data_IF_464059466480
#
_entry.id   IF_464059466480
#
_cell.length_a   1.000
_cell.length_b   1.000
_cell.length_c   1.000
_cell.angle_alpha   90.00
_cell.angle_beta   90.00
_cell.angle_gamma   90.00
#
_symmetry.space_group_name_H-M   'P 1'
#
loop_
_entity.id
_entity.type
_entity.pdbx_description
1 polymer ?
#
# COMPACT_ATOMS: atom_id res chain seq x y z
N UNK A 1 45.11 -0.75 42.73
CA UNK A 1 45.01 -1.81 41.76
C UNK A 1 43.56 -1.39 40.89
N UNK A 2 43.50 -1.21 39.27
CA UNK A 2 42.26 -0.89 39.07
C UNK A 2 41.76 -2.22 38.04
N UNK A 3 41.07 -3.11 38.67
CA UNK A 3 40.12 -4.03 37.72
C UNK A 3 38.87 -3.66 37.82
N UNK A 4 38.60 -3.21 38.20
CA UNK A 4 37.53 -2.46 38.67
C UNK A 4 36.63 -1.90 36.84
N UNK A 5 37.20 -1.72 36.18
CA UNK A 5 37.32 -0.51 34.59
C UNK A 5 37.18 -1.84 34.01
N UNK A 6 37.08 -2.72 33.59
CA UNK A 6 37.00 -3.50 32.27
C UNK A 6 35.54 -4.07 32.48
N UNK A 7 34.94 -4.62 33.82
CA UNK A 7 33.78 -4.86 33.92
C UNK A 7 32.40 -4.00 33.51
N UNK A 8 32.57 -2.60 34.12
CA UNK A 8 31.69 -1.63 33.62
C UNK A 8 31.70 -1.39 32.35
N UNK A 9 32.92 -1.31 31.46
CA UNK A 9 32.73 -1.12 30.08
C UNK A 9 31.90 -2.00 29.59
N UNK A 10 31.91 -3.59 29.81
CA UNK A 10 31.42 -4.81 28.96
C UNK A 10 29.91 -4.59 29.17
N UNK A 11 29.41 -4.29 29.99
CA UNK A 11 28.19 -3.80 30.51
C UNK A 11 27.59 -2.68 30.05
N UNK A 12 28.19 -1.45 29.69
CA UNK A 12 28.02 -0.39 28.82
C UNK A 12 27.83 -0.52 27.66
N UNK A 13 28.32 -1.59 26.90
CA UNK A 13 28.57 -2.05 25.66
C UNK A 13 27.59 -2.67 25.55
N UNK A 14 27.13 -3.96 26.17
CA UNK A 14 25.87 -5.04 25.83
C UNK A 14 24.84 -4.12 26.29
N UNK A 15 24.84 -2.91 27.06
CA UNK A 15 23.63 -2.53 27.26
C UNK A 15 23.36 -1.40 25.68
N UNK A 16 24.15 -0.94 24.88
CA UNK A 16 24.26 0.02 23.83
C UNK A 16 23.98 -0.78 22.34
N UNK A 17 24.40 -2.25 22.49
CA UNK A 17 23.90 -3.20 21.67
C UNK A 17 22.63 -3.67 21.43
N UNK A 18 22.36 -4.58 22.93
CA UNK A 18 20.64 -3.91 23.07
C UNK A 18 19.51 -3.26 22.57
N UNK A 19 20.06 -1.70 22.73
CA UNK A 19 19.21 -0.37 22.38
C UNK A 19 19.36 -0.61 21.16
N UNK A 20 20.60 -0.45 20.55
CA UNK A 20 20.59 -0.69 18.71
C UNK A 20 19.82 -1.76 18.63
N UNK A 21 19.94 -2.92 18.99
CA UNK A 21 18.78 -4.40 18.54
C UNK A 21 17.18 -3.87 18.63
N UNK A 22 16.96 -2.98 19.37
CA UNK A 22 15.67 -2.81 20.05
C UNK A 22 15.15 -1.66 19.03
N UNK A 23 15.87 -0.99 18.72
CA UNK A 23 15.25 0.25 17.28
C UNK A 23 15.47 -0.22 16.33
N UNK A 24 16.79 -1.53 16.03
CA UNK A 24 16.36 -1.63 14.33
C UNK A 24 15.02 -2.55 14.30
N UNK A 25 15.23 -3.27 15.51
CA UNK A 25 13.83 -3.98 15.49
C UNK A 25 12.58 -3.24 15.39
N UNK A 26 11.87 -2.38 16.22
CA UNK A 26 11.04 -1.09 16.16
C UNK A 26 11.25 -0.77 14.48
N UNK A 27 12.16 -0.24 13.89
CA UNK A 27 12.14 0.40 12.50
C UNK A 27 11.87 -0.70 11.17
N UNK A 28 12.37 -1.70 11.33
CA UNK A 28 11.86 -2.98 10.87
C UNK A 28 10.51 -3.36 10.73
N UNK A 29 9.57 -3.35 11.98
CA UNK A 29 8.07 -3.74 12.67
C UNK A 29 7.19 -2.90 11.68
N UNK A 30 8.16 -1.09 11.73
CA UNK A 30 7.26 -0.27 11.03
C UNK A 30 7.09 0.22 9.28
N UNK A 31 8.27 -0.13 9.07
CA UNK A 31 8.43 -0.68 7.79
C UNK A 31 7.42 -1.64 6.86
N UNK A 32 7.73 -2.99 7.86
CA UNK A 32 6.72 -3.97 7.44
C UNK A 32 5.36 -3.45 7.75
N UNK A 33 5.02 -3.22 8.62
CA UNK A 33 3.75 -2.04 9.08
C UNK A 33 2.95 -1.26 8.03
N UNK A 34 4.31 -0.22 7.48
CA UNK A 34 3.57 0.50 6.52
C UNK A 34 3.53 -0.28 4.73
N UNK A 35 4.45 -1.12 4.66
CA UNK A 35 4.47 -1.97 3.17
C UNK A 35 3.14 -2.80 3.22
N UNK A 36 2.55 -3.57 4.47
CA UNK A 36 1.17 -3.95 4.39
C UNK A 36 0.04 -3.17 4.04
N UNK A 37 0.28 -1.79 4.67
CA UNK A 37 -0.75 -1.02 4.79
C UNK A 37 -1.01 0.05 3.36
N UNK A 38 0.61 0.04 2.54
CA UNK A 38 0.33 0.72 1.12
C UNK A 38 -0.29 -0.54 0.36
N UNK A 39 0.18 -1.72 0.41
CA UNK A 39 -0.39 -3.19 -0.07
C UNK A 39 -2.12 -2.90 0.12
N UNK A 40 -2.79 -2.60 1.35
CA UNK A 40 -4.06 -2.42 1.45
C UNK A 40 -4.93 -1.76 1.09
N UNK A 41 -4.30 -0.21 0.75
CA UNK A 41 -4.48 0.80 0.30
C UNK A 41 -4.77 0.60 -1.15
N UNK A 42 -3.52 0.01 -2.16
CA UNK A 42 -3.39 -0.35 -3.20
C UNK A 42 -4.80 -1.42 -3.66
N UNK A 43 -5.27 -2.00 -2.89
CA UNK A 43 -6.12 -3.49 -3.28
C UNK A 43 -7.22 -2.81 -3.29
N UNK A 44 -7.58 -1.64 -2.42
CA UNK A 44 -8.62 -0.59 -1.91
C UNK A 44 -9.17 0.00 -3.00
N UNK A 45 -7.89 0.86 -3.97
CA UNK A 45 -8.44 1.32 -5.01
C UNK A 45 -8.07 0.79 -6.20
N UNK A 46 -7.44 -0.20 -6.57
CA UNK A 46 -7.97 -1.17 -7.86
C UNK A 46 -9.14 -1.61 -7.64
N UNK A 47 -10.17 -2.14 -6.71
CA UNK A 47 -11.49 -1.93 -6.19
C UNK A 47 -11.84 -1.27 -6.57
N UNK A 48 -11.99 -0.01 -6.44
CA UNK A 48 -13.02 1.14 -6.94
C UNK A 48 -12.74 1.57 -8.10
N UNK A 49 -11.31 1.33 -8.67
CA UNK A 49 -11.23 1.57 -10.60
C UNK A 49 -12.33 0.68 -10.96
N UNK A 50 -11.60 -1.04 -10.36
CA UNK A 50 -12.74 -1.75 -11.29
C UNK A 50 -14.52 -1.70 -10.56
N UNK A 51 -14.97 -1.09 -10.17
CA UNK A 51 -16.15 -0.52 -9.89
C UNK A 51 -16.54 0.29 -10.61
N UNK A 52 -16.03 2.01 -10.80
CA UNK A 52 -16.49 2.95 -11.22
C UNK A 52 -16.23 2.50 -12.88
N UNK A 53 -15.10 1.57 -13.30
CA UNK A 53 -15.19 1.08 -15.24
C UNK A 53 -16.51 0.40 -15.12
N UNK A 54 -16.81 -0.39 -14.39
CA UNK A 54 -18.01 -0.92 -14.52
C UNK A 54 -19.38 0.25 -14.95
N UNK A 55 -19.40 1.00 -13.90
CA UNK A 55 -19.97 2.43 -13.80
C UNK A 55 -20.01 3.16 -14.83
N UNK A 56 -19.33 3.57 -15.63
CA UNK A 56 -18.78 4.23 -16.81
C UNK A 56 -19.39 3.86 -17.86
N UNK A 57 -19.74 2.73 -17.80
CA UNK A 57 -20.68 1.32 -18.77
C UNK A 57 -22.07 2.50 -19.02
N UNK A 58 -22.93 2.67 -19.94
CA UNK A 58 -23.97 2.68 -20.12
C UNK A 58 -25.32 1.55 -19.78
N UNK A 59 -24.71 0.67 -19.77
CA UNK A 59 -25.43 -0.23 -20.43
C UNK A 59 -25.94 -1.28 -18.56
N UNK A 60 -25.08 -0.39 -17.74
CA UNK A 60 -25.65 -1.03 -16.34
C UNK A 60 -27.05 -0.44 -16.18
N UNK A 61 -27.96 -1.63 -15.03
CA UNK A 61 -29.51 -1.11 -14.99
C UNK A 61 -29.52 -0.68 -13.96
N UNK A 62 -30.21 0.14 -13.18
CA UNK A 62 -30.55 1.04 -12.21
C UNK A 62 -30.22 0.59 -10.61
N UNK A 63 -30.78 -0.91 -10.77
CA UNK A 63 -30.40 -1.44 -9.59
C UNK A 63 -29.26 -2.12 -9.75
N UNK A 64 -28.32 -2.39 -10.72
CA UNK A 64 -26.84 -2.72 -10.72
C UNK A 64 -26.04 -1.41 -10.19
N UNK A 65 -26.32 -0.71 -10.37
CA UNK A 65 -25.97 0.96 -10.77
C UNK A 65 -26.01 1.24 -8.79
N UNK A 66 -27.41 0.93 -8.25
CA UNK A 66 -27.32 1.26 -6.71
C UNK A 66 -26.14 0.66 -6.43
N UNK A 67 -26.32 -0.82 -6.73
CA UNK A 67 -25.28 -1.59 -5.55
C UNK A 67 -23.68 -1.29 -5.91
N UNK A 68 -23.43 -1.04 -6.91
CA UNK A 68 -21.80 -0.49 -7.56
C UNK A 68 -21.92 0.72 -7.10
N UNK A 69 -22.51 1.61 -6.78
CA UNK A 69 -22.10 2.92 -5.99
C UNK A 69 -22.00 3.04 -4.32
N UNK A 70 -23.36 1.94 -4.23
CA UNK A 70 -22.75 1.15 -2.82
C UNK A 70 -21.58 0.81 -2.21
N UNK A 71 -20.85 -0.10 -3.28
CA UNK A 71 -19.52 -0.52 -3.11
C UNK A 71 -18.74 0.31 -3.30
N UNK A 72 -18.36 1.16 -3.83
CA UNK A 72 -17.62 2.43 -4.11
C UNK A 72 -17.25 3.49 -3.21
N UNK A 73 -18.40 3.66 -2.69
CA UNK A 73 -18.80 4.09 -1.30
C UNK A 73 -18.23 3.58 -0.57
N UNK A 74 -18.32 2.48 0.25
CA UNK A 74 -17.77 1.26 0.74
C UNK A 74 -16.28 1.26 1.14
N UNK A 75 -16.03 1.45 -0.14
CA UNK A 75 -14.05 0.69 -0.20
C UNK A 75 -13.50 2.28 -0.43
N UNK A 76 -14.17 3.64 -0.93
CA UNK A 76 -13.17 4.66 -0.64
C UNK A 76 -13.40 4.86 1.01
N UNK A 77 -14.77 4.70 1.60
CA UNK A 77 -14.60 4.85 3.27
C UNK A 77 -13.71 4.37 4.01
N UNK A 78 -13.38 2.73 3.44
CA UNK A 78 -12.22 2.28 4.03
C UNK A 78 -10.91 2.89 3.58
N UNK A 79 -10.46 3.43 2.62
CA UNK A 79 -9.43 4.28 2.08
C UNK A 79 -9.29 5.19 3.24
N UNK A 80 -10.06 6.46 3.31
CA UNK A 80 -10.14 7.27 4.63
C UNK A 80 -9.85 6.97 5.11
N UNK A 81 -10.68 5.73 6.22
CA UNK A 81 -10.27 5.31 7.69
C UNK A 81 -8.63 4.74 7.70
N UNK A 82 -7.97 4.28 6.37
CA UNK A 82 -7.07 4.18 6.89
C UNK A 82 -6.13 5.17 6.95
N UNK A 83 -6.72 6.05 5.83
CA UNK A 83 -5.03 7.18 5.40
C UNK A 83 -5.78 8.16 6.77
N UNK A 84 -6.39 8.14 7.84
CA UNK A 84 -6.58 9.12 8.89
C UNK A 84 -5.89 8.58 10.16
N UNK A 85 -5.69 6.85 10.15
CA UNK A 85 -5.11 6.21 11.26
C UNK A 85 -3.45 6.50 10.62
N UNK A 86 -2.97 6.14 9.70
CA UNK A 86 -1.79 6.69 9.43
C UNK A 86 -1.33 7.51 9.80
N UNK A 87 -2.18 9.00 9.35
CA UNK A 87 -1.94 10.50 9.36
C UNK A 87 -2.13 10.80 10.64
N UNK A 88 -2.28 10.17 11.38
CA UNK A 88 -2.67 10.56 13.33
C UNK A 88 -0.65 10.33 14.09
N UNK A 89 -0.12 9.21 13.44
CA UNK A 89 0.77 8.37 13.62
C UNK A 89 2.54 9.23 13.28
N UNK A 90 2.25 9.94 11.99
CA UNK A 90 3.65 10.56 11.56
C UNK A 90 3.14 11.45 9.94
N UNK A 91 3.26 13.04 10.30
CA UNK A 91 3.06 13.75 8.99
C UNK A 91 3.73 13.67 8.12
N UNK A 92 4.72 13.15 7.86
CA UNK A 92 6.09 13.19 7.03
C UNK A 92 5.47 11.45 5.95
N UNK A 93 4.36 10.98 6.09
CA UNK A 93 4.35 9.80 5.15
C UNK A 93 2.51 9.47 4.64
N UNK A 94 2.22 10.71 4.20
CA UNK A 94 0.73 10.81 4.04
C UNK A 94 0.44 9.87 3.04
N UNK A 95 -0.70 8.77 2.64
CA UNK A 95 -0.81 8.24 1.58
C UNK A 95 -1.28 9.02 0.45
N UNK A 96 -1.89 9.84 1.11
CA UNK A 96 -2.64 10.90 0.29
C UNK A 96 -2.10 12.73 0.20
N UNK A 97 -2.20 13.12 -0.82
CA UNK A 97 -1.38 14.90 -0.45
C UNK A 97 -2.13 15.38 0.70
N UNK A 98 -1.51 15.69 1.42
CA UNK A 98 -2.12 16.95 2.78
C UNK A 98 -3.67 16.50 3.09
N UNK A 99 -3.79 15.43 3.62
CA UNK A 99 -5.09 15.37 4.61
C UNK A 99 -6.86 15.94 4.43
N UNK A 100 -6.17 15.30 2.77
CA UNK A 100 -7.85 15.32 1.57
C UNK A 100 -8.28 14.07 1.55
N UNK A 101 -9.57 13.70 2.66
CA UNK A 101 -10.26 12.80 2.90
C UNK A 101 -10.66 12.58 0.95
N UNK A 102 -10.41 11.36 0.44
CA UNK A 102 -10.77 10.69 -0.92
C UNK A 102 -12.28 11.26 -0.96
N UNK A 103 -12.32 12.02 -2.09
CA UNK A 103 -13.66 12.58 -2.07
C UNK A 103 -14.38 12.40 -3.51
N UNK A 104 -14.69 11.14 -4.45
CA UNK A 104 -14.84 10.92 -5.59
C UNK A 104 -16.22 10.54 -6.32
N UNK A 105 -17.02 11.30 -6.49
CA UNK A 105 -18.41 10.86 -7.25
C UNK A 105 -18.56 10.03 -8.39
N UNK A 106 -19.61 9.13 -7.96
CA UNK A 106 -19.63 8.16 -9.46
C UNK A 106 -21.08 8.07 -9.48
N UNK A 107 -22.24 8.64 -9.68
CA UNK A 107 -23.41 8.79 -9.62
C UNK A 107 -23.76 8.61 -11.15
N UNK A 108 -23.06 8.68 -11.64
CA UNK A 108 -23.36 8.88 -13.54
C UNK A 108 -22.00 8.31 -14.23
N UNK A 109 -22.38 7.87 -15.54
CA UNK A 109 -21.48 7.26 -16.12
C UNK A 109 -19.86 8.24 -16.50
N UNK A 110 -20.22 9.78 -16.61
CA UNK A 110 -19.41 10.38 -16.31
C UNK A 110 -18.76 11.04 -15.49
N UNK A 111 -19.27 11.13 -14.32
CA UNK A 111 -18.52 11.13 -12.96
C UNK A 111 -17.83 9.69 -12.67
N UNK A 112 -18.14 8.57 -12.91
CA UNK A 112 -17.64 7.13 -12.61
C UNK A 112 -16.41 7.04 -13.63
N UNK A 113 -16.34 7.48 -14.96
CA UNK A 113 -15.05 7.65 -15.90
C UNK A 113 -14.26 8.74 -15.24
N UNK A 114 -14.58 10.26 -14.94
CA UNK A 114 -13.87 10.38 -14.01
C UNK A 114 -12.75 10.21 -13.14
N UNK A 115 -13.54 9.80 -12.13
CA UNK A 115 -12.94 8.76 -10.74
C UNK A 115 -12.22 7.77 -11.14
N UNK A 116 -12.31 6.92 -12.28
CA UNK A 116 -11.33 6.29 -12.97
C UNK A 116 -10.08 6.59 -13.29
N UNK A 117 -10.25 8.20 -14.08
CA UNK A 117 -8.74 8.70 -14.66
C UNK A 117 -8.45 9.41 -13.05
N UNK A 118 -8.99 9.61 -12.04
CA UNK A 118 -8.63 10.27 -10.69
C UNK A 118 -7.65 9.18 -10.40
N UNK A 119 -7.97 7.93 -9.65
CA UNK A 119 -7.55 6.66 -9.14
C UNK A 119 -6.57 6.04 -10.04
N UNK A 120 -6.66 5.93 -11.39
CA UNK A 120 -5.40 5.67 -12.26
C UNK A 120 -4.08 6.48 -12.16
N UNK A 121 -4.33 8.02 -12.03
CA UNK A 121 -3.26 8.96 -11.66
C UNK A 121 -2.83 8.56 -10.05
N UNK A 122 -3.16 8.49 -9.20
CA UNK A 122 -3.42 8.36 -7.80
C UNK A 122 -2.18 6.85 -7.97
N UNK A 123 -2.53 6.14 -8.88
CA UNK A 123 -1.51 4.76 -8.77
C UNK A 123 -0.27 4.93 -9.37
N UNK A 124 -0.26 6.20 -10.20
CA UNK A 124 0.56 6.49 -11.10
C UNK A 124 1.90 7.21 -10.25
N UNK A 125 0.96 8.10 -9.51
CA UNK A 125 2.16 8.96 -8.74
C UNK A 125 2.52 8.39 -7.46
N UNK A 126 2.17 7.41 -7.15
CA UNK A 126 2.94 6.46 -5.59
C UNK A 126 4.48 6.69 -6.11
N UNK A 127 5.09 6.37 -5.49
CA UNK A 127 6.72 5.99 -4.85
C UNK A 127 7.24 5.15 -5.45
N UNK A 128 7.88 4.75 -5.92
CA UNK A 128 8.72 3.88 -6.71
C UNK A 128 8.36 2.50 -5.74
N UNK A 129 8.69 2.27 -4.34
CA UNK A 129 9.01 1.42 -3.49
C UNK A 129 7.89 0.90 -3.39
N UNK A 130 6.68 0.92 -3.76
CA UNK A 130 4.97 0.72 -3.42
C UNK A 130 5.16 0.04 -4.59
N UNK A 131 5.90 0.38 -5.76
CA UNK A 131 5.74 -0.47 -7.18
C UNK A 131 6.92 -2.33 -7.33
N UNK A 132 7.91 -1.12 -6.56
CA UNK A 132 8.86 -2.79 -6.68
C UNK A 132 8.13 -3.73 -5.66
N UNK A 133 7.66 -3.75 -4.28
CA UNK A 133 6.79 -4.59 -4.02
C UNK A 133 5.56 -5.37 -4.61
N UNK A 134 4.91 -4.39 -6.07
CA UNK A 134 4.23 -5.04 -6.49
C UNK A 134 4.37 -6.07 -7.47
N UNK A 135 5.61 -5.37 -8.04
CA UNK A 135 6.36 -6.55 -9.53
C UNK A 135 7.37 -7.74 -8.72
N UNK A 136 7.27 -8.22 -7.74
CA UNK A 136 7.64 -8.92 -6.81
C UNK A 136 7.33 -10.53 -7.24
N UNK A 137 6.03 -10.60 -8.24
CA UNK A 137 5.46 -11.89 -8.76
C UNK A 137 6.58 -12.74 -8.47
N UNK A 138 6.50 -14.13 -8.37
CA UNK A 138 7.63 -14.81 -8.24
C UNK A 138 7.35 -15.40 -9.71
N UNK A 139 7.98 -15.12 -10.81
CA UNK A 139 8.44 -15.49 -11.95
C UNK A 139 9.11 -16.94 -12.10
N UNK A 140 8.23 -17.71 -11.56
CA UNK A 140 8.79 -19.03 -11.77
C UNK A 140 8.76 -19.19 -13.49
N UNK A 141 10.19 -19.06 -13.66
CA UNK A 141 10.81 -19.02 -15.22
C UNK A 141 11.18 -20.25 -15.10
N UNK A 142 9.89 -21.61 -15.34
CA UNK A 142 10.66 -22.70 -16.13
C UNK A 142 10.95 -22.25 -17.20
N UNK A 143 12.49 -22.40 -17.40
CA UNK A 143 13.82 -22.36 -18.75
C UNK A 143 13.15 -23.75 -18.99
N UNK A 144 12.34 -24.47 -20.24
CA UNK A 144 12.45 -24.89 -20.80
C UNK A 144 13.94 -25.23 -21.59
N UNK A 145 14.43 -26.34 -20.93
CA UNK A 145 15.57 -26.97 -21.81
C UNK A 145 14.96 -27.27 -23.19
N UNK A 146 15.17 -27.16 -24.22
CA UNK A 146 15.35 -27.15 -25.34
C UNK A 146 16.84 -28.56 -25.82
N UNK A 147 16.15 -29.48 -25.48
CA UNK A 147 16.91 -30.60 -25.93
C UNK A 147 17.35 -30.79 -27.43
N UNK A 148 18.51 -30.29 -28.40
CA UNK A 148 18.42 -30.36 -29.48
C UNK A 148 18.84 -31.94 -29.63
N UNK A 149 17.99 -32.61 -29.87
CA UNK A 149 18.15 -33.83 -30.19
C UNK A 149 18.96 -33.63 -31.79
N UNK A 150 20.26 -33.51 -32.62
CA UNK A 150 20.22 -34.29 -33.84
C UNK A 150 20.78 -35.48 -33.90
N UNK A 151 20.18 -36.11 -34.52
CA UNK A 151 20.67 -37.20 -34.99
C UNK A 151 21.23 -37.37 -36.21
#
# INVERSE_FOLDING_TARGET
>A
MPQVSQASVSLAGQAQIELSQAQNSRVSQRSELRSRVLERVDQLVRGMEAVAQRLSYDGVSTAQRSLLVARFNDLQRRVNEIDGVVGSEGRADAVAPSGTSLALEVGDSRSASRAVRELSKMRGDRPIEARAASTRSPAGGERGQVVDITV
#
